data_IF_981357443062
#
_entry.id   IF_981357443062
#
_cell.length_a   1.000
_cell.length_b   1.000
_cell.length_c   1.000
_cell.angle_alpha   90.00
_cell.angle_beta   90.00
_cell.angle_gamma   90.00
#
_symmetry.space_group_name_H-M   'P 1'
#
loop_
_entity.id
_entity.type
_entity.pdbx_description
1 polymer ?
#
# COMPACT_ATOMS: atom_id res chain seq x y z
N UNK A 1 -19.59 -6.12 2.85
CA UNK A 1 -18.45 -6.06 1.67
C UNK A 1 -18.18 -4.78 2.02
N UNK A 2 -17.14 -3.96 2.68
CA UNK A 2 -16.01 -3.11 2.44
C UNK A 2 -16.03 -2.33 1.44
N UNK A 3 -16.85 -1.54 0.61
CA UNK A 3 -16.49 -1.12 -0.54
C UNK A 3 -15.51 0.16 -0.04
N UNK A 4 -14.15 0.03 -1.47
CA UNK A 4 -13.09 1.10 -1.02
C UNK A 4 -13.17 2.21 -1.41
N UNK A 5 -14.77 2.52 -1.22
CA UNK A 5 -15.48 4.08 -1.29
C UNK A 5 -15.13 4.88 -0.32
N UNK A 6 -14.99 4.04 0.90
CA UNK A 6 -15.31 4.33 2.08
C UNK A 6 -13.66 4.80 2.63
N UNK A 7 -12.74 4.96 2.04
CA UNK A 7 -11.48 5.17 2.11
C UNK A 7 -10.98 6.78 1.57
N UNK A 8 -12.03 6.82 0.48
CA UNK A 8 -11.88 7.82 -0.40
C UNK A 8 -12.54 9.39 0.69
N UNK A 9 -11.45 10.22 1.11
CA UNK A 9 -11.40 11.30 1.64
C UNK A 9 -10.51 11.82 2.67
N UNK A 10 -9.99 11.44 3.81
CA UNK A 10 -9.06 12.25 4.33
C UNK A 10 -7.74 11.00 4.78
N UNK A 11 -8.17 9.32 4.76
CA UNK A 11 -7.77 8.72 5.74
C UNK A 11 -6.43 8.52 4.87
N UNK A 12 -6.29 8.18 3.42
CA UNK A 12 -5.03 7.84 2.80
C UNK A 12 -3.55 8.37 3.18
N UNK A 13 -2.91 8.50 4.21
CA UNK A 13 -1.32 9.11 3.82
C UNK A 13 -0.39 7.86 3.31
N UNK A 14 0.33 7.93 2.62
CA UNK A 14 0.86 6.96 2.23
C UNK A 14 2.56 7.04 3.56
N UNK A 15 2.84 6.06 3.16
CA UNK A 15 3.10 5.22 1.91
C UNK A 15 2.01 3.89 3.05
N UNK A 16 1.75 3.97 1.44
CA UNK A 16 0.05 2.56 1.60
C UNK A 16 -0.03 0.87 0.25
N UNK A 17 0.37 -0.18 0.88
CA UNK A 17 -0.38 -1.24 0.40
C UNK A 17 -1.25 -1.58 0.17
N UNK A 18 -1.82 -2.19 -1.63
CA UNK A 18 -3.15 -2.71 -1.86
C UNK A 18 -2.72 -3.78 -2.19
N UNK A 19 -3.78 -4.73 -1.54
CA UNK A 19 -3.80 -6.04 -1.88
C UNK A 19 -4.92 -6.45 -2.75
N UNK A 20 -4.49 -6.90 -4.08
CA UNK A 20 -5.69 -7.27 -4.86
C UNK A 20 -5.73 -8.43 -5.44
N UNK A 21 -6.93 -8.96 -6.04
CA UNK A 21 -7.00 -9.87 -6.73
C UNK A 21 -7.03 -9.42 -8.41
N UNK A 22 -6.66 -10.79 -9.25
CA UNK A 22 -6.77 -10.35 -10.60
C UNK A 22 -7.99 -9.87 -11.47
N UNK A 23 -7.57 -9.19 -12.54
CA UNK A 23 -9.26 -8.40 -12.93
C UNK A 23 -9.67 -7.07 -11.87
N UNK A 24 -9.09 -6.95 -11.16
CA UNK A 24 -9.52 -5.42 -10.62
C UNK A 24 -8.47 -4.44 -11.32
N UNK A 25 -8.48 -4.21 -12.68
CA UNK A 25 -7.83 -3.26 -12.87
C UNK A 25 -8.27 -1.70 -12.81
N UNK A 26 -9.74 -1.42 -12.88
CA UNK A 26 -9.83 -0.58 -12.89
C UNK A 26 -9.59 0.28 -11.13
N UNK A 27 -9.62 -0.73 -9.80
CA UNK A 27 -8.95 -0.46 -8.90
C UNK A 27 -7.83 -0.19 -8.73
N UNK A 28 -6.77 -1.31 -9.25
CA UNK A 28 -5.31 -0.77 -9.28
C UNK A 28 -4.51 0.30 -9.86
N UNK A 29 -5.58 0.58 -11.03
CA UNK A 29 -5.34 1.65 -11.44
C UNK A 29 -5.75 2.96 -10.24
N UNK A 30 -6.24 3.31 -9.63
CA UNK A 30 -7.12 4.07 -9.09
C UNK A 30 -6.30 4.13 -7.59
N UNK A 31 -5.65 2.93 -7.13
CA UNK A 31 -4.80 3.26 -6.07
C UNK A 31 -3.17 3.43 -6.11
N UNK A 32 -2.77 3.17 -7.75
CA UNK A 32 -1.43 3.47 -8.02
C UNK A 32 -1.86 5.63 -8.32
N UNK A 33 -2.74 5.79 -8.53
CA UNK A 33 -2.89 7.34 -8.86
C UNK A 33 -2.53 8.01 -7.64
N UNK A 34 -3.40 7.10 -6.56
CA UNK A 34 -3.18 7.50 -4.96
C UNK A 34 -1.80 7.58 -4.61
N UNK A 35 -0.91 6.95 -5.34
CA UNK A 35 0.74 6.72 -4.98
C UNK A 35 0.44 5.24 -3.79
N UNK A 36 -0.22 4.66 -3.96
CA UNK A 36 -0.30 3.31 -3.34
C UNK A 36 0.15 1.89 -4.24
N UNK A 37 1.21 1.27 -3.31
CA UNK A 37 2.31 0.06 -3.77
C UNK A 37 0.38 -1.07 -3.88
N UNK A 38 1.08 -1.84 -5.18
CA UNK A 38 -0.10 -2.68 -5.13
C UNK A 38 0.41 -3.97 -5.25
N UNK A 39 -0.43 -4.99 -4.51
CA UNK A 39 0.26 -6.92 -4.53
C UNK A 39 -0.82 -7.49 -5.03
N UNK A 40 -0.51 -7.56 -6.34
CA UNK A 40 -2.00 -8.47 -6.99
C UNK A 40 -1.74 -10.31 -5.98
N UNK A 41 -2.81 -10.73 -5.97
CA UNK A 41 -2.66 -12.38 -5.71
C UNK A 41 -2.68 -13.11 -7.08
N UNK A 42 -2.28 -14.47 -6.42
CA UNK A 42 -1.25 -14.89 -5.73
C UNK A 42 0.10 -14.53 -5.40
N UNK A 43 0.38 -14.23 -3.81
CA UNK A 43 1.90 -14.03 -3.50
C UNK A 43 1.92 -14.77 -2.49
N UNK A 44 3.50 -15.17 -2.38
CA UNK A 44 3.97 -15.64 -1.23
C UNK A 44 4.02 -15.13 0.00
N UNK A 45 4.18 -15.29 1.32
CA UNK A 45 4.65 -14.59 2.21
C UNK A 45 5.83 -14.09 2.72
N UNK A 46 6.73 -14.17 1.94
CA UNK A 46 8.31 -13.56 1.61
C UNK A 46 8.07 -12.55 0.52
N UNK A 47 7.19 -12.03 -0.40
CA UNK A 47 6.70 -11.45 -0.99
C UNK A 47 6.15 -10.08 -0.33
N UNK A 48 4.78 -10.63 0.61
CA UNK A 48 4.33 -9.88 1.18
C UNK A 48 5.23 -8.90 1.96
N UNK A 49 6.45 -9.60 2.47
CA UNK A 49 6.82 -9.22 3.83
C UNK A 49 8.29 -7.92 2.81
N UNK A 50 8.96 -8.33 1.80
CA UNK A 50 9.76 -7.44 1.06
C UNK A 50 8.75 -6.32 0.56
N UNK A 51 7.44 -6.21 0.05
CA UNK A 51 6.66 -5.00 -0.27
C UNK A 51 6.29 -4.33 0.76
N UNK A 52 6.27 -4.85 2.15
CA UNK A 52 5.78 -4.17 3.26
C UNK A 52 7.00 -3.69 3.33
N UNK A 53 8.03 -4.02 3.33
CA UNK A 53 9.45 -3.38 3.96
C UNK A 53 9.57 -2.13 3.22
N UNK A 54 9.58 -2.65 1.61
CA UNK A 54 10.17 -1.39 1.32
C UNK A 54 9.10 -0.20 0.71
N UNK A 55 8.20 -0.57 1.17
CA UNK A 55 6.92 0.44 1.50
C UNK A 55 7.13 1.22 2.74
N UNK A 56 7.81 0.44 3.49
CA UNK A 56 7.78 1.72 4.40
C UNK A 56 9.19 2.49 4.55
N UNK A 57 10.21 1.79 3.88
CA UNK A 57 11.79 2.41 3.58
C UNK A 57 10.99 3.48 3.03
N UNK A 58 10.72 3.33 2.16
CA UNK A 58 9.78 5.13 1.27
C UNK A 58 9.35 6.21 1.88
N UNK A 59 9.15 5.68 3.25
CA UNK A 59 8.60 6.54 4.39
C UNK A 59 9.99 7.36 5.42
N UNK A 60 10.69 6.43 5.21
CA UNK A 60 12.37 6.64 5.94
C UNK A 60 13.16 7.50 5.38
N UNK A 61 12.50 7.71 4.18
CA UNK A 61 13.56 8.56 3.02
C UNK A 61 14.10 10.34 3.35
N UNK A 62 12.99 10.18 4.33
CA UNK A 62 12.62 11.32 5.13
C UNK A 62 13.40 11.36 6.67
N UNK A 63 14.65 11.28 6.41
CA UNK A 63 15.80 11.49 7.46
C UNK A 63 15.30 10.07 8.83
N UNK A 64 16.06 9.68 9.34
CA UNK A 64 16.36 8.76 10.77
C UNK A 64 15.33 9.64 11.76
N UNK A 65 13.72 9.04 11.83
CA UNK A 65 13.17 9.47 12.73
C UNK A 65 13.53 8.34 13.66
N UNK A 66 14.00 8.51 15.20
CA UNK A 66 13.87 7.79 16.26
C UNK A 66 12.58 6.76 16.69
N UNK A 67 12.92 6.55 16.84
CA UNK A 67 11.97 5.29 17.90
C UNK A 67 11.84 5.72 19.23
N UNK A 68 10.47 6.51 19.75
CA UNK A 68 10.12 6.69 21.27
C UNK A 68 10.17 5.48 21.69
N UNK A 69 10.89 5.36 22.87
CA UNK A 69 11.26 4.51 24.15
C UNK A 69 9.53 4.49 25.19
#
# INVERSE_FOLDING_TARGET
MASLRGIRGDAWTPPALLLTAPGEEDLAEAARRAGATLLVRPFSLDRLCDEVAETLAQRGGAGPGTVPT
#
